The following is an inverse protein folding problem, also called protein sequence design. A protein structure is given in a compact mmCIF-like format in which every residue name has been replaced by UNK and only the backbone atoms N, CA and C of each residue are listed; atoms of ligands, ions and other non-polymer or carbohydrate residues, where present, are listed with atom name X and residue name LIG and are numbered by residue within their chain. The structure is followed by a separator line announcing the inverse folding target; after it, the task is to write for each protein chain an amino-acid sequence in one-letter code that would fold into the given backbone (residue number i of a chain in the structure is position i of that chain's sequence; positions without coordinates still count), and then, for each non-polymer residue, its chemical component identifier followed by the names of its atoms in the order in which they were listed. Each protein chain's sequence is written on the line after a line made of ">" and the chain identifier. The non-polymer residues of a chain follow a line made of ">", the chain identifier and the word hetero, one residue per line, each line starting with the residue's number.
data_IF_933406396595
#
_entry.id   IF_933406396595
#
_cell.length_a   1.000
_cell.length_b   1.000
_cell.length_c   1.000
_cell.angle_alpha   90.00
_cell.angle_beta   90.00
_cell.angle_gamma   90.00
#
_symmetry.space_group_name_H-M   'P 1'
#
loop_
_entity.id
_entity.type
_entity.pdbx_description
1 polymer ?
#
# COMPACT_ATOMS: atom_id res chain seq x y z
N UNK A 1 6.89 -16.16 0.18
CA UNK A 1 6.83 -14.98 0.86
C UNK A 1 7.16 -13.57 0.35
N UNK A 2 8.70 -13.82 0.69
CA UNK A 2 9.90 -13.29 0.33
C UNK A 2 9.90 -12.80 -1.17
N UNK A 3 9.44 -13.98 -1.76
CA UNK A 3 9.71 -13.83 -3.91
C UNK A 3 8.38 -12.28 -4.05
N UNK A 4 7.32 -12.49 -3.71
CA UNK A 4 6.20 -11.88 -3.61
C UNK A 4 6.35 -10.58 -2.65
N UNK A 5 7.01 -10.20 -2.12
CA UNK A 5 7.30 -8.81 -1.33
C UNK A 5 8.44 -8.13 -1.89
N UNK A 6 9.56 -8.89 -2.80
CA UNK A 6 10.52 -8.23 -3.72
C UNK A 6 9.66 -7.95 -4.79
N UNK A 7 9.08 -8.78 -5.31
CA UNK A 7 8.26 -8.25 -6.28
C UNK A 7 7.30 -7.20 -6.37
N UNK A 8 6.77 -6.70 -5.43
CA UNK A 8 5.98 -5.68 -4.96
C UNK A 8 7.18 -4.75 -4.77
N UNK A 9 8.19 -4.88 -3.94
CA UNK A 9 9.15 -3.80 -3.63
C UNK A 9 9.92 -2.91 -5.11
N UNK A 10 9.83 -4.36 -5.80
CA UNK A 10 10.30 -3.70 -7.11
C UNK A 10 9.56 -2.42 -8.25
N UNK A 11 7.96 -2.92 -7.96
CA UNK A 11 6.97 -1.90 -8.26
C UNK A 11 6.39 -1.24 -8.23
N UNK A 12 7.26 -0.69 -6.62
CA UNK A 12 7.35 0.34 -5.77
C UNK A 12 8.45 1.23 -5.82
N UNK A 13 9.19 0.55 -6.88
CA UNK A 13 10.32 1.53 -6.90
C UNK A 13 11.49 1.03 -6.29
N UNK A 14 11.93 0.39 -5.48
CA UNK A 14 12.62 0.53 -4.11
C UNK A 14 14.03 -0.56 -5.07
N UNK A 15 15.30 0.24 -4.47
CA UNK A 15 16.36 -0.56 -5.27
C UNK A 15 17.21 -1.34 -4.23
N UNK A 16 16.11 -2.27 -3.39
CA UNK A 16 16.88 -2.84 -1.90
C UNK A 16 15.53 -4.32 -1.86
N UNK A 17 16.63 -5.66 -1.59
CA UNK A 17 15.63 -6.74 -1.12
C UNK A 17 15.17 -6.62 0.07
N UNK A 18 14.41 -7.35 0.63
CA UNK A 18 13.72 -7.37 1.93
C UNK A 18 13.48 -8.78 2.21
N UNK A 19 13.89 -9.37 3.05
CA UNK A 19 14.06 -10.77 3.62
C UNK A 19 13.90 -11.07 4.84
N UNK A 20 12.37 -12.06 4.53
CA UNK A 20 12.03 -12.62 6.53
C UNK A 20 12.51 -13.96 6.59
N UNK A 21 13.00 -14.59 7.45
CA UNK A 21 13.30 -15.38 7.98
C UNK A 21 12.22 -16.98 8.38
N UNK A 22 12.51 -17.56 9.00
CA UNK A 22 11.49 -18.82 9.84
C UNK A 22 10.50 -18.22 10.74
N UNK A 23 12.08 -17.03 11.58
CA UNK A 23 11.10 -16.80 13.01
C UNK A 23 10.40 -15.21 12.88
N UNK A 24 10.45 -15.15 11.44
CA UNK A 24 9.88 -13.59 10.88
C UNK A 24 11.30 -12.40 11.46
N UNK A 25 12.34 -12.91 11.71
CA UNK A 25 13.58 -11.65 11.73
C UNK A 25 13.60 -11.21 9.90
N UNK A 26 13.73 -10.18 10.17
CA UNK A 26 14.06 -9.19 8.96
C UNK A 26 15.20 -8.68 8.77
N UNK A 27 15.44 -8.80 7.05
CA UNK A 27 16.55 -8.46 6.70
C UNK A 27 16.61 -7.93 5.35
N UNK A 28 17.08 -6.31 5.64
CA UNK A 28 17.19 -5.84 3.98
C UNK A 28 18.80 -5.67 3.49
N UNK A 29 18.56 -5.60 1.99
CA UNK A 29 19.84 -6.08 1.13
C UNK A 29 19.53 -4.67 0.25
N UNK A 30 20.86 -4.15 0.43
CA UNK A 30 20.98 -3.02 -0.73
C UNK A 30 22.40 -3.12 -1.41
N UNK A 31 22.29 -2.50 -2.57
CA UNK A 31 23.75 -2.89 -2.86
C UNK A 31 24.81 -1.82 -2.16
N UNK A 32 25.59 -2.48 -1.71
CA UNK A 32 26.95 -2.55 -0.97
C UNK A 32 27.00 -2.05 0.03
N UNK A 33 25.76 -2.65 1.01
CA UNK A 33 25.40 -2.74 2.73
C UNK A 33 24.88 -3.77 2.31
N UNK A 34 25.04 -4.48 3.83
CA UNK A 34 24.66 -5.85 4.10
C UNK A 34 24.10 -5.50 5.21
N UNK A 35 23.31 -5.91 6.19
CA UNK A 35 22.56 -5.73 7.18
C UNK A 35 21.86 -4.51 7.85
N UNK A 36 21.09 -3.83 7.03
CA UNK A 36 20.19 -2.54 7.24
C UNK A 36 18.90 -3.30 8.03
N UNK A 37 18.58 -2.55 9.23
CA UNK A 37 17.18 -2.63 9.89
C UNK A 37 16.46 -2.00 9.37
N UNK A 38 15.19 -2.55 9.22
CA UNK A 38 13.54 -1.49 9.28
C UNK A 38 14.00 0.09 9.88
N UNK A 39 13.95 0.11 10.53
CA UNK A 39 14.39 0.85 11.90
C UNK A 39 14.95 2.37 11.12
N UNK A 40 16.09 1.86 10.39
CA UNK A 40 16.95 2.71 9.49
C UNK A 40 16.47 3.01 8.08
N UNK A 41 15.68 2.84 7.48
CA UNK A 41 14.84 3.31 6.59
C UNK A 41 14.12 4.97 6.92
N UNK A 42 13.90 5.84 5.88
CA UNK A 42 13.42 6.95 5.53
C UNK A 42 11.67 6.19 5.93
N UNK A 43 10.75 6.93 6.06
CA UNK A 43 9.26 6.70 6.22
C UNK A 43 8.89 6.22 4.76
N UNK A 44 9.44 7.46 3.78
CA UNK A 44 8.69 6.67 2.35
C UNK A 44 9.80 5.36 1.98
N UNK A 45 10.25 4.77 2.39
CA UNK A 45 11.12 3.58 2.17
C UNK A 45 10.70 2.32 2.90
N UNK A 46 9.81 2.92 4.59
CA UNK A 46 9.28 2.28 4.95
C UNK A 46 7.71 2.13 4.25
N UNK A 47 7.55 2.74 3.89
CA UNK A 47 5.83 2.93 3.50
C UNK A 47 6.20 2.35 2.54
N UNK A 48 6.91 1.84 1.38
CA UNK A 48 7.14 1.12 0.19
C UNK A 48 7.39 -0.51 0.83
N UNK A 49 8.19 -1.04 1.91
CA UNK A 49 8.14 -2.22 2.24
C UNK A 49 6.96 -2.88 3.22
N UNK A 50 6.27 -1.50 3.52
CA UNK A 50 4.96 -2.42 4.53
C UNK A 50 3.78 -2.45 3.35
N UNK A 51 3.71 -1.78 1.98
CA UNK A 51 3.07 -1.69 1.10
C UNK A 51 3.05 -3.28 0.43
N UNK A 52 4.48 -3.20 0.48
CA UNK A 52 5.18 -4.58 -0.62
C UNK A 52 4.09 -6.01 0.24
N UNK A 53 4.20 -5.83 1.56
CA UNK A 53 4.15 -6.81 2.65
C UNK A 53 2.57 -7.42 2.61
N UNK A 54 2.22 -5.78 2.81
CA UNK A 54 0.50 -5.74 2.87
C UNK A 54 -0.09 -6.87 1.14
N UNK A 55 0.32 -6.52 0.46
CA UNK A 55 -0.16 -6.75 -1.36
C UNK A 55 0.45 -8.65 -1.13
N UNK A 56 1.63 -8.58 -0.72
CA UNK A 56 2.52 -9.82 -0.89
C UNK A 56 1.01 -11.07 0.32
N UNK A 57 0.93 -10.39 1.23
CA UNK A 57 0.11 -10.84 2.23
C UNK A 57 -0.86 -11.69 1.68
N UNK A 58 -1.71 -10.61 1.13
CA UNK A 58 -2.80 -10.45 0.13
C UNK A 58 -2.66 -11.57 -0.61
N UNK A 59 -1.91 -11.79 -1.47
CA UNK A 59 -1.74 -12.68 -2.55
C UNK A 59 -1.59 -14.22 -1.90
N UNK A 60 -0.75 -14.32 -1.06
CA UNK A 60 -0.29 -15.40 -0.52
C UNK A 60 -1.62 -16.34 0.34
N UNK A 61 -2.45 -15.08 0.80
CA UNK A 61 -3.98 -15.88 1.43
C UNK A 61 -5.14 -16.22 0.75
N UNK A 62 -5.21 -15.36 -0.52
CA UNK A 62 -5.78 -15.90 -2.00
C UNK A 62 -5.85 -17.29 -2.51
N UNK A 63 -4.17 -17.25 -2.66
CA UNK A 63 -3.03 -18.52 -3.03
C UNK A 63 -3.57 -20.21 -1.75
N UNK A 64 -3.48 -19.62 -0.72
CA UNK A 64 -3.88 -20.77 0.18
C UNK A 64 -5.10 -21.12 0.49
N UNK A 65 -5.95 -19.74 0.49
CA UNK A 65 -7.31 -19.97 1.03
C UNK A 65 -8.72 -20.75 -0.12
N UNK A 66 -7.81 -20.42 -1.42
CA UNK A 66 -8.80 -20.42 -2.67
C UNK A 66 -9.80 -19.61 -2.91
N UNK A 67 -10.21 -19.08 -1.52
CA UNK A 67 -11.31 -17.74 -1.78
C UNK A 67 -10.81 -16.24 -2.54
N UNK A 68 -11.87 -15.46 -3.60
CA UNK A 68 -11.27 -14.79 -3.69
C UNK A 68 -13.04 -13.98 -3.19
N UNK A 69 -12.20 -13.07 -2.51
CA UNK A 69 -12.68 -11.97 -1.47
C UNK A 69 -12.70 -10.75 -2.61
N UNK A 70 -13.06 -10.04 -3.62
CA UNK A 70 -13.16 -9.18 -4.57
C UNK A 70 -13.43 -7.54 -3.91
N UNK A 71 -12.70 -7.11 -2.87
CA UNK A 71 -13.13 -5.72 -2.09
C UNK A 71 -11.56 -5.76 -1.43
N UNK A 72 -11.30 -4.60 -1.83
CA UNK A 72 -10.30 -4.20 -1.09
C UNK A 72 -10.38 -2.85 0.00
N UNK A 73 -10.42 -2.46 0.60
CA UNK A 73 -10.44 -1.58 1.37
C UNK A 73 -8.94 -0.61 2.29
N UNK A 74 -8.47 0.32 1.75
CA UNK A 74 -7.35 0.96 2.45
C UNK A 74 -7.43 1.93 3.03
N UNK A 75 -7.57 2.06 4.27
CA UNK A 75 -7.90 3.00 4.86
C UNK A 75 -6.35 4.01 5.61
N UNK A 76 -6.73 5.29 5.49
CA UNK A 76 -5.17 6.41 5.52
C UNK A 76 -3.87 5.67 4.74
N UNK A 77 -3.88 4.68 4.17
CA UNK A 77 -2.72 4.22 3.39
C UNK A 77 -2.39 5.15 3.05
N UNK A 78 -2.41 6.07 2.44
CA UNK A 78 -2.02 7.22 1.18
C UNK A 78 -2.21 8.70 2.51
N UNK A 79 -2.31 8.67 3.37
CA UNK A 79 -1.98 9.53 4.38
C UNK A 79 -1.05 9.72 5.16
N UNK A 80 0.41 8.92 5.02
CA UNK A 80 1.87 9.06 5.79
C UNK A 80 2.38 9.97 5.02
N UNK A 81 3.49 9.46 5.67
CA UNK A 81 4.97 10.55 4.79
C UNK A 81 5.30 9.92 3.65
N UNK A 82 4.56 9.17 3.40
CA UNK A 82 4.62 8.55 1.47
C UNK A 82 5.43 9.89 0.40
N UNK A 83 5.93 10.00 0.17
CA UNK A 83 7.13 10.55 -1.12
C UNK A 83 5.63 10.43 -2.28
N UNK A 84 5.46 11.22 -3.01
CA UNK A 84 4.84 11.55 -4.11
C UNK A 84 5.04 10.10 -5.05
N UNK A 85 5.94 9.92 -5.44
CA UNK A 85 6.97 8.67 -6.26
C UNK A 85 5.83 7.28 -5.59
N UNK A 86 5.99 7.31 -4.50
CA UNK A 86 5.33 6.03 -3.57
C UNK A 86 4.03 5.68 -3.74
N UNK A 87 3.29 7.29 -3.71
CA UNK A 87 1.88 7.10 -3.92
C UNK A 87 1.70 6.78 -5.65
N UNK A 88 2.17 6.87 -6.20
CA UNK A 88 2.00 7.03 -7.60
C UNK A 88 2.19 5.84 -8.04
N UNK A 89 3.56 4.88 -7.25
CA UNK A 89 3.80 3.11 -7.83
C UNK A 89 2.53 3.03 -6.86
N UNK A 90 2.16 3.04 -5.88
CA UNK A 90 1.07 2.24 -4.99
C UNK A 90 -0.51 2.37 -6.39
N UNK A 91 -0.91 3.28 -6.73
CA UNK A 91 -2.03 3.59 -7.72
C UNK A 91 -1.67 2.68 -9.10
N UNK A 92 -0.83 2.66 -9.32
CA UNK A 92 -0.37 2.00 -11.00
C UNK A 92 -0.15 0.56 -10.46
N UNK A 93 -0.46 -0.06 -9.21
CA UNK A 93 -0.24 -1.28 -8.38
C UNK A 93 -1.81 -1.52 -8.11
N UNK A 94 -2.86 -0.65 -7.67
CA UNK A 94 -4.31 -0.56 -7.49
C UNK A 94 -4.89 -0.88 -9.03
N UNK A 95 -4.30 -0.22 -10.42
CA UNK A 95 -4.77 -0.20 -11.18
C UNK A 95 -5.02 -1.47 -11.92
N UNK A 96 -3.91 -2.33 -11.29
CA UNK A 96 -3.68 -4.20 -12.17
C UNK A 96 -4.66 -4.99 -11.36
N UNK A 97 -5.29 -4.62 -10.29
CA UNK A 97 -5.85 -5.31 -9.21
C UNK A 97 -7.86 -5.15 -10.01
N UNK A 98 -8.02 -6.76 -10.12
CA UNK A 98 -9.42 -6.38 -10.40
C UNK A 98 -10.63 -6.70 -9.57
N UNK A 99 -10.29 -6.10 -8.48
CA UNK A 99 -11.38 -5.97 -7.28
C UNK A 99 -11.87 -4.67 -6.86
N UNK A 100 -13.48 -4.66 -6.01
CA UNK A 100 -13.64 -3.20 -5.76
C UNK A 100 -12.65 -3.03 -4.82
N UNK A 101 -11.85 -1.68 -5.08
CA UNK A 101 -11.17 -0.88 -4.12
C UNK A 101 -12.13 0.23 -4.03
N UNK A 102 -11.81 0.33 -2.36
CA UNK A 102 -12.20 1.48 -1.48
C UNK A 102 -10.61 2.22 -0.78
N UNK A 103 -11.00 3.42 -1.10
CA UNK A 103 -9.31 4.23 -0.58
C UNK A 103 -9.93 5.25 0.25
N UNK A 104 -10.14 5.07 1.86
CA UNK A 104 -10.66 5.85 2.86
C UNK A 104 -8.94 6.97 3.11
N UNK A 105 -9.17 8.20 2.86
CA UNK A 105 -8.11 9.42 3.00
C UNK A 105 -8.91 10.41 3.63
N UNK A 106 -7.89 11.30 4.45
CA UNK A 106 -7.96 12.64 4.45
C UNK A 106 -7.59 13.32 3.20
N UNK A 107 -6.44 13.22 2.64
CA UNK A 107 -5.24 13.98 2.46
C UNK A 107 -5.78 14.67 0.71
N UNK A 108 -5.20 15.71 0.98
CA UNK A 108 -5.43 16.73 -0.03
C UNK A 108 -4.85 16.38 -1.65
N UNK A 109 -3.72 15.11 -1.44
CA UNK A 109 -3.05 14.60 -2.08
C UNK A 109 -3.92 13.74 -2.93
N UNK A 110 -5.26 13.38 -2.39
CA UNK A 110 -5.94 12.23 -3.18
C UNK A 110 -6.85 12.57 -3.90
N UNK A 111 -7.49 14.32 -4.10
CA UNK A 111 -8.11 14.99 -4.36
C UNK A 111 -7.81 14.61 -6.10
N UNK A 112 -6.53 15.04 -6.24
CA UNK A 112 -5.89 14.92 -7.81
C UNK A 112 -5.86 13.55 -8.38
N UNK A 113 -6.26 12.75 -7.74
CA UNK A 113 -6.39 11.04 -8.61
C UNK A 113 -7.69 11.46 -8.98
N UNK A 114 -7.73 10.36 -10.45
CA UNK A 114 -9.05 9.64 -10.52
C UNK A 114 -9.65 8.67 -10.29
N UNK A 115 -10.61 8.47 -9.36
CA UNK A 115 -11.47 7.51 -9.23
C UNK A 115 -12.79 7.58 -10.14
N UNK A 116 -13.26 6.35 -9.93
CA UNK A 116 -15.34 5.93 -10.37
C UNK A 116 -15.85 6.64 -9.53
N UNK A 117 -15.82 6.97 -8.36
CA UNK A 117 -16.85 7.73 -7.80
C UNK A 117 -15.96 7.61 -6.46
N UNK A 118 -16.43 9.51 -5.89
CA UNK A 118 -16.00 10.01 -4.93
C UNK A 118 -17.24 9.99 -3.86
N UNK A 119 -17.09 9.53 -2.50
CA UNK A 119 -17.83 9.53 -1.68
C UNK A 119 -17.36 10.40 -0.31
N UNK A 120 -17.68 12.27 -0.88
CA UNK A 120 -17.32 13.24 0.66
C UNK A 120 -17.95 12.97 1.76
N UNK A 121 -17.43 12.78 2.92
CA UNK A 121 -18.77 12.89 4.27
C UNK A 121 -18.07 14.38 5.11
N UNK A 122 -18.86 14.95 5.09
CA UNK A 122 -18.82 16.33 5.91
C UNK A 122 -19.63 16.69 7.28
N UNK A 123 -19.30 17.38 8.05
CA UNK A 123 -19.58 17.70 8.95
C UNK A 123 -21.00 18.53 8.89
N UNK A 124 -22.25 18.76 8.87
CA UNK A 124 -23.40 19.60 8.91
C UNK A 124 -24.09 19.98 10.70
N UNK A 125 -23.43 20.89 10.98
CA UNK A 125 -23.96 21.27 12.39
C UNK A 125 -23.22 19.96 13.47
N UNK A 126 -24.06 18.98 13.53
CA UNK A 126 -24.05 17.69 14.53
C UNK A 126 -24.64 16.55 14.08
N UNK A 127 -24.64 16.44 12.42
CA UNK A 127 -24.69 15.35 11.51
C UNK A 127 -23.75 15.35 10.72
N UNK A 128 -23.69 14.36 10.39
CA UNK A 128 -22.56 13.83 8.95
C UNK A 128 -23.70 13.57 7.49
N UNK A 129 -23.45 14.43 6.87
CA UNK A 129 -23.48 14.72 5.21
C UNK A 129 -23.17 13.85 4.19
N UNK A 130 -23.07 12.87 3.32
CA UNK A 130 -23.06 12.39 2.28
C UNK A 130 -22.83 13.02 0.78
N UNK A 131 -22.00 13.38 0.49
CA UNK A 131 -22.33 13.91 -1.16
C UNK A 131 -21.12 12.54 -1.88
N UNK A 132 -21.73 11.94 -3.21
CA UNK A 132 -21.53 11.10 -3.85
C UNK A 132 -20.93 12.28 -5.32
N UNK A 133 -19.98 12.25 -5.70
CA UNK A 133 -19.67 12.55 -7.24
C UNK A 133 -19.22 11.42 -7.97
N UNK A 134 -19.34 11.40 -9.23
CA UNK A 134 -18.90 10.28 -10.19
C UNK A 134 -18.38 10.99 -11.40
#
# INVERSE_FOLDING_TARGET
>A
MNKLINDYLTKMGAMYTFELDSEFNETVKTRGMENFVYNSFSEGQKYRIDISILFAWRDLVRLISGSRVNVLVLDEVMDGSSDTDGIDALVEILDHIDDSIYVISHSEKIEAMEFDRTIDVQMNGKFSEIKISV
#
